data_IF_269912161215
#
_entry.id   IF_269912161215
#
_cell.length_a   1.000
_cell.length_b   1.000
_cell.length_c   1.000
_cell.angle_alpha   90.00
_cell.angle_beta   90.00
_cell.angle_gamma   90.00
#
_symmetry.space_group_name_H-M   'P 1'
#
loop_
_entity.id
_entity.type
_entity.pdbx_description
1 polymer ?
#
# COMPACT_ATOMS: atom_id res chain seq x y z
N UNK A 1 5.55 21.35 0.26
CA UNK A 1 5.42 20.85 -1.19
C UNK A 1 6.14 19.54 -1.76
N UNK A 2 6.00 18.46 -2.56
CA UNK A 2 6.94 17.27 -2.55
C UNK A 2 8.01 17.85 -2.91
N UNK A 3 8.85 16.70 -2.39
CA UNK A 3 10.31 16.36 -2.80
C UNK A 3 10.51 15.81 -4.31
N UNK A 4 11.27 16.06 -4.88
CA UNK A 4 12.01 15.38 -6.48
C UNK A 4 11.62 13.75 -6.29
N UNK A 5 12.34 13.01 -4.92
CA UNK A 5 11.79 12.08 -4.95
C UNK A 5 10.49 11.18 -4.95
N UNK A 6 10.24 12.08 -3.96
CA UNK A 6 8.20 11.66 -4.15
C UNK A 6 7.54 12.33 -5.56
N UNK A 7 8.04 13.00 -6.61
CA UNK A 7 7.74 13.14 -7.65
C UNK A 7 7.94 12.17 -8.46
N UNK A 8 9.39 11.94 -9.00
CA UNK A 8 9.46 10.58 -9.20
C UNK A 8 9.15 9.20 -8.86
N UNK A 9 8.55 8.93 -7.94
CA UNK A 9 8.33 7.98 -7.18
C UNK A 9 6.58 7.88 -7.61
N UNK A 10 5.93 9.01 -7.62
CA UNK A 10 4.40 9.46 -8.20
C UNK A 10 4.35 9.19 -9.77
N UNK A 11 5.01 9.22 -10.14
CA UNK A 11 5.87 9.16 -11.91
C UNK A 11 5.56 7.50 -11.97
N UNK A 12 6.44 7.18 -11.60
CA UNK A 12 6.51 5.71 -11.44
C UNK A 12 5.87 4.78 -11.49
N UNK A 13 5.08 4.91 -10.19
CA UNK A 13 3.72 4.56 -9.33
C UNK A 13 2.82 4.41 -10.55
N UNK A 14 2.14 5.92 -11.29
CA UNK A 14 1.00 6.11 -12.31
C UNK A 14 1.64 5.22 -13.35
N UNK A 15 2.96 5.57 -13.76
CA UNK A 15 3.28 4.72 -15.47
C UNK A 15 2.93 3.17 -15.14
N UNK A 16 3.50 2.44 -13.82
CA UNK A 16 3.15 0.78 -13.35
C UNK A 16 2.10 0.36 -12.97
N UNK A 17 1.03 1.33 -12.51
CA UNK A 17 -0.46 0.97 -12.68
C UNK A 17 -1.11 1.03 -14.00
N UNK A 18 -1.01 2.50 -14.77
CA UNK A 18 -1.62 2.07 -15.76
C UNK A 18 -0.85 1.45 -17.24
N UNK A 19 -0.13 0.73 -16.56
CA UNK A 19 0.62 -0.54 -17.35
C UNK A 19 -0.08 -1.97 -17.04
N UNK A 20 -0.69 -1.70 -16.27
CA UNK A 20 -1.74 -2.99 -15.44
C UNK A 20 -2.70 -3.68 -16.56
N UNK A 21 -3.46 -2.78 -17.31
CA UNK A 21 -4.15 -3.29 -18.39
C UNK A 21 -4.37 -2.01 -19.68
N UNK A 22 -4.60 -2.42 -20.62
CA UNK A 22 -5.32 -1.52 -21.92
C UNK A 22 -6.53 -0.62 -21.41
N UNK A 23 -7.47 -0.86 -20.42
CA UNK A 23 -8.20 -0.23 -20.23
C UNK A 23 -8.37 0.60 -19.05
N UNK A 24 -6.77 0.40 -17.90
CA UNK A 24 -6.91 1.57 -17.37
C UNK A 24 -6.75 2.80 -17.35
N UNK A 25 -8.09 3.22 -16.67
CA UNK A 25 -7.17 4.71 -16.84
C UNK A 25 -6.50 5.45 -16.36
N UNK A 26 -5.48 6.46 -17.19
CA UNK A 26 -4.63 7.38 -16.88
C UNK A 26 -4.75 8.45 -15.17
N UNK A 27 -6.14 8.70 -15.75
CA UNK A 27 -6.28 9.77 -14.63
C UNK A 27 -6.73 9.07 -13.40
N UNK A 28 -7.05 7.70 -13.37
CA UNK A 28 -7.58 7.08 -12.20
C UNK A 28 -5.95 6.61 -11.69
N UNK A 29 -5.27 6.24 -12.32
CA UNK A 29 -3.36 5.83 -12.33
C UNK A 29 -2.68 6.88 -11.46
N UNK A 30 -2.68 8.15 -11.82
CA UNK A 30 -2.48 9.34 -11.79
C UNK A 30 -2.48 9.17 -10.64
N UNK A 31 -4.00 9.72 -9.91
CA UNK A 31 -4.69 9.98 -8.57
C UNK A 31 -4.90 8.41 -7.49
N UNK A 32 -4.42 7.58 -8.06
CA UNK A 32 -3.93 6.51 -7.18
C UNK A 32 -2.28 6.57 -6.57
N UNK A 33 -1.30 7.06 -7.35
CA UNK A 33 -0.35 7.00 -7.70
C UNK A 33 0.46 8.43 -6.79
N UNK A 34 -0.62 9.01 -6.76
CA UNK A 34 -0.23 10.58 -6.04
C UNK A 34 -0.78 10.23 -4.54
N UNK A 35 -2.05 9.84 -4.24
CA UNK A 35 -2.34 9.56 -2.92
C UNK A 35 -1.95 8.37 -2.14
N UNK A 36 -1.59 7.17 -3.03
CA UNK A 36 -0.01 6.06 -2.37
C UNK A 36 0.73 6.88 -1.83
N UNK A 37 1.43 7.98 -2.24
CA UNK A 37 2.76 8.62 -1.52
C UNK A 37 2.23 9.43 -0.44
N UNK A 38 1.44 10.45 -0.81
CA UNK A 38 0.77 11.35 -0.31
C UNK A 38 0.11 11.17 1.19
N UNK A 39 -0.97 10.55 0.96
CA UNK A 39 -1.98 10.12 2.23
C UNK A 39 -1.08 9.20 3.30
N UNK A 40 -0.13 8.68 2.78
CA UNK A 40 1.00 7.68 4.24
C UNK A 40 1.20 9.09 5.28
N UNK A 41 1.77 10.16 4.62
CA UNK A 41 2.33 11.07 5.29
C UNK A 41 1.52 11.79 6.51
N UNK A 42 -0.07 11.99 6.13
CA UNK A 42 -0.92 12.50 6.64
C UNK A 42 -1.26 11.03 8.02
N UNK A 43 -1.09 10.07 7.16
CA UNK A 43 -1.35 8.97 8.83
C UNK A 43 -0.13 8.61 9.25
N UNK A 44 1.25 8.83 9.30
CA UNK A 44 2.49 8.93 9.43
C UNK A 44 2.21 9.99 10.95
N UNK A 45 1.75 11.34 10.86
CA UNK A 45 1.43 12.27 11.50
C UNK A 45 0.25 11.66 12.21
N UNK A 46 -0.83 11.23 11.98
CA UNK A 46 -1.58 11.11 12.83
C UNK A 46 -1.95 9.74 14.13
N UNK A 47 -0.82 8.64 13.62
CA UNK A 47 -0.07 7.66 14.07
C UNK A 47 0.54 8.17 15.34
N UNK A 48 1.51 9.41 15.24
CA UNK A 48 2.50 9.87 15.99
C UNK A 48 3.73 8.65 15.90
N UNK A 49 3.90 8.48 14.21
CA UNK A 49 4.20 7.22 13.96
C UNK A 49 5.68 7.31 14.22
N UNK A 50 6.16 5.98 15.03
CA UNK A 50 7.97 5.97 15.01
C UNK A 50 8.47 4.93 14.17
N UNK A 51 9.97 5.30 14.06
CA UNK A 51 11.23 4.39 13.23
C UNK A 51 11.79 3.62 14.28
N UNK A 52 12.34 2.06 14.15
CA UNK A 52 11.89 1.33 13.24
C UNK A 52 9.82 1.13 12.85
N UNK A 53 9.70 0.54 12.25
CA UNK A 53 8.00 -0.04 12.17
C UNK A 53 7.93 -1.30 13.16
N UNK A 54 8.39 -1.61 13.69
CA UNK A 54 8.63 -2.95 14.79
C UNK A 54 8.06 -2.14 16.01
N UNK A 55 9.23 -1.00 16.27
CA UNK A 55 8.86 -0.11 17.52
C UNK A 55 7.49 0.21 17.32
N UNK A 56 6.66 0.56 16.56
CA UNK A 56 5.27 1.17 16.33
C UNK A 56 4.82 -0.06 16.83
N UNK A 57 4.79 -1.50 16.39
CA UNK A 57 3.97 -2.12 16.45
C UNK A 57 3.88 -2.68 18.13
N UNK A 58 5.29 -2.26 18.45
CA UNK A 58 5.12 -2.68 20.40
C UNK A 58 4.41 -1.57 20.82
N UNK A 59 4.24 -0.19 19.88
CA UNK A 59 3.54 0.93 21.18
C UNK A 59 2.27 0.97 21.00
N UNK A 60 1.71 -0.13 19.71
CA UNK A 60 0.06 -0.17 19.35
C UNK A 60 0.36 -1.26 20.13
N UNK A 61 0.86 -2.34 20.63
CA UNK A 61 -0.12 -3.75 21.24
C UNK A 61 0.24 -3.14 22.52
N UNK A 62 1.17 -2.39 23.10
CA UNK A 62 0.81 -1.99 24.72
C UNK A 62 0.21 -0.58 24.66
N UNK A 63 -1.04 -0.13 24.06
CA UNK A 63 -2.01 0.74 23.49
C UNK A 63 -1.05 1.95 24.49
N UNK A 64 0.26 2.13 23.92
CA UNK A 64 0.69 3.31 23.67
C UNK A 64 0.32 4.16 22.65
N UNK A 65 -0.13 3.53 21.58
CA UNK A 65 -0.19 4.56 20.29
C UNK A 65 -1.53 3.47 19.78
N UNK A 66 -2.57 4.53 19.21
CA UNK A 66 -3.77 4.02 18.61
C UNK A 66 -3.43 2.86 17.59
N UNK A 67 -3.05 3.58 16.99
CA UNK A 67 -2.59 2.68 15.36
C UNK A 67 -1.11 2.74 14.97
N UNK A 68 -1.06 2.29 13.94
CA UNK A 68 -0.02 1.75 13.17
C UNK A 68 0.85 0.83 12.75
N UNK A 69 -0.40 -0.53 12.83
CA UNK A 69 0.00 -1.62 12.52
C UNK A 69 -0.12 -2.38 11.13
N UNK A 70 0.58 -2.97 10.32
CA UNK A 70 0.36 -3.24 9.03
C UNK A 70 -0.92 -3.19 8.54
N UNK A 71 -1.57 -4.02 8.95
CA UNK A 71 -3.20 -4.21 9.03
C UNK A 71 -4.13 -2.82 9.16
N UNK A 72 -3.58 -1.66 9.44
CA UNK A 72 -4.29 -0.92 10.22
C UNK A 72 -3.55 0.11 8.86
N UNK A 73 -2.73 0.39 8.37
CA UNK A 73 -2.38 0.74 7.66
C UNK A 73 -2.87 0.65 5.96
N UNK A 74 -3.31 -0.95 5.78
CA UNK A 74 -3.42 -1.58 4.61
C UNK A 74 -5.32 -0.88 4.64
N UNK A 75 -5.58 -1.32 6.02
CA UNK A 75 -7.29 -0.95 5.87
C UNK A 75 -7.17 0.64 5.85
N UNK A 76 -6.55 1.66 6.16
CA UNK A 76 -6.78 3.47 6.42
C UNK A 76 -6.82 3.20 4.53
N UNK A 77 -5.62 2.60 4.15
CA UNK A 77 -5.15 3.38 2.96
C UNK A 77 -6.84 2.71 1.73
N UNK A 78 -6.82 1.46 1.94
CA UNK A 78 -7.87 1.36 0.94
C UNK A 78 -9.23 1.80 1.27
N UNK A 79 -9.50 2.42 2.45
CA UNK A 79 -10.49 3.37 3.00
C UNK A 79 -10.38 4.26 2.13
N UNK A 80 -9.37 5.00 1.98
CA UNK A 80 -9.02 6.26 1.45
C UNK A 80 -9.23 5.95 -0.08
N UNK A 81 -8.78 5.23 -0.66
CA UNK A 81 -8.73 4.95 -1.88
C UNK A 81 -10.58 4.43 -2.46
N UNK A 82 -11.28 3.91 -2.11
CA UNK A 82 -12.16 3.72 -2.25
C UNK A 82 -13.18 4.80 -2.30
N UNK A 83 -12.64 6.16 -1.69
CA UNK A 83 -13.97 7.29 -1.92
C UNK A 83 -13.33 7.92 -3.53
N UNK A 84 -12.62 7.27 -4.47
CA UNK A 84 -12.33 7.87 -5.09
C UNK A 84 -13.33 6.81 -6.56
N UNK A 85 -14.16 6.45 -6.01
CA UNK A 85 -15.17 5.45 -7.00
C UNK A 85 -14.52 5.00 -8.64
N UNK A 86 -13.32 4.22 -8.17
CA UNK A 86 -12.55 3.64 -9.01
C UNK A 86 -13.51 2.81 -10.43
N UNK A 87 -12.99 3.09 -11.35
CA UNK A 87 -13.61 2.00 -12.75
C UNK A 87 -13.64 1.13 -13.39
N UNK A 88 -11.58 1.82 -13.25
CA UNK A 88 -10.63 0.68 -14.12
C UNK A 88 -9.72 -0.39 -13.36
N UNK A 89 -9.81 0.04 -11.38
CA UNK A 89 -8.84 -0.51 -11.05
C UNK A 89 -9.67 -1.35 -10.09
N UNK A 90 -9.13 -2.30 -9.19
CA UNK A 90 -9.95 -3.13 -8.11
C UNK A 90 -8.81 -2.66 -6.92
N UNK A 91 -9.05 -3.04 -5.47
CA UNK A 91 -8.81 -2.64 -4.46
C UNK A 91 -8.52 -4.09 -3.85
N UNK A 92 -7.49 -4.74 -3.67
CA UNK A 92 -7.48 -5.89 -2.97
C UNK A 92 -6.10 -6.23 -1.56
N UNK A 93 -6.95 -7.20 -0.92
CA UNK A 93 -6.33 -6.85 0.25
C UNK A 93 -4.74 -7.91 0.10
N UNK A 94 -3.70 -7.76 0.38
CA UNK A 94 -2.40 -9.05 0.15
C UNK A 94 -2.15 -9.11 1.98
N UNK A 95 -2.07 -10.66 1.99
CA UNK A 95 -1.45 -10.69 3.09
C UNK A 95 -0.16 -11.92 2.86
N UNK A 96 1.11 -11.55 3.52
CA UNK A 96 1.94 -12.55 3.81
C UNK A 96 2.29 -13.51 5.12
N UNK A 97 2.94 -14.12 5.15
CA UNK A 97 3.22 -15.26 6.86
C UNK A 97 1.84 -14.82 7.36
N UNK A 98 0.60 -15.43 6.61
CA UNK A 98 -0.78 -15.55 7.62
C UNK A 98 -0.42 -16.30 8.65
N UNK A 99 -1.24 -16.08 10.18
CA UNK A 99 -0.47 -16.61 11.44
C UNK A 99 0.43 -16.94 11.72
N UNK A 100 1.45 -16.54 11.36
CA UNK A 100 2.86 -16.08 11.76
C UNK A 100 3.06 -14.83 12.26
N UNK A 101 4.03 -15.05 13.50
CA UNK A 101 4.74 -13.81 14.32
C UNK A 101 4.95 -12.66 13.39
N UNK A 102 5.46 -13.22 12.08
CA UNK A 102 5.82 -12.07 10.78
C UNK A 102 4.64 -11.48 9.84
N UNK A 103 3.13 -11.48 10.48
CA UNK A 103 2.31 -11.92 9.37
C UNK A 103 1.84 -9.66 9.15
N UNK A 104 2.34 -9.70 7.67
CA UNK A 104 2.41 -8.72 6.94
C UNK A 104 1.04 -8.49 5.83
N UNK A 105 0.49 -7.21 5.81
CA UNK A 105 -0.75 -7.05 5.00
C UNK A 105 -0.74 -5.52 4.55
N UNK A 106 -1.23 -5.40 3.37
CA UNK A 106 -0.59 -4.43 2.25
C UNK A 106 -1.94 -4.73 1.74
N UNK A 107 -2.26 -2.91 1.01
CA UNK A 107 -3.26 -3.02 -0.17
C UNK A 107 -2.54 -3.15 -1.48
N UNK A 108 -2.99 -4.10 -2.47
CA UNK A 108 -3.24 -4.52 -3.82
C UNK A 108 -3.81 -3.97 -4.60
N UNK A 109 -2.93 -3.07 -5.66
CA UNK A 109 -4.09 -2.64 -6.74
C UNK A 109 -3.94 -3.33 -8.13
N UNK A 110 -5.05 -4.01 -8.76
CA UNK A 110 -5.34 -4.88 -10.02
C UNK A 110 -6.09 -3.94 -10.67
N UNK A 111 -5.76 -4.16 -12.03
CA UNK A 111 -6.70 -3.86 -13.55
C UNK A 111 -8.27 -4.55 -12.64
N UNK A 112 -9.16 -3.94 -13.27
CA UNK A 112 -10.48 -4.00 -12.91
C UNK A 112 -10.63 -5.41 -13.74
N UNK A 113 -11.26 -6.98 -12.44
CA UNK A 113 -11.19 -8.16 -12.37
C UNK A 113 -10.02 -8.45 -12.80
N UNK A 114 -8.89 -7.99 -12.93
CA UNK A 114 -7.53 -8.83 -12.46
C UNK A 114 -7.18 -9.30 -11.79
N UNK A 115 -6.12 -10.52 -11.90
CA UNK A 115 -5.76 -11.21 -11.10
C UNK A 115 -4.93 -10.90 -9.99
N UNK A 116 -4.54 -11.57 -8.69
CA UNK A 116 -4.02 -10.90 -7.39
C UNK A 116 -2.52 -10.76 -7.77
N UNK A 117 -2.08 -11.49 -8.83
CA UNK A 117 -0.06 -12.03 -8.56
C UNK A 117 0.00 -10.86 -10.14
N UNK A 118 -1.24 -10.14 -10.78
CA UNK A 118 -0.51 -9.06 -11.84
C UNK A 118 -0.81 -7.71 -11.26
N UNK A 119 -1.42 -7.57 -9.99
CA UNK A 119 -1.28 -6.27 -8.89
C UNK A 119 -0.04 -5.51 -8.64
N UNK A 120 -0.04 -4.34 -8.30
CA UNK A 120 1.14 -3.76 -7.41
C UNK A 120 0.91 -3.57 -6.22
N UNK A 121 1.57 -4.14 -5.38
CA UNK A 121 1.36 -3.91 -3.58
C UNK A 121 1.96 -2.17 -3.58
N UNK A 122 1.21 -1.83 -2.25
CA UNK A 122 1.22 -0.41 -2.27
C UNK A 122 1.38 -0.25 -0.66
N UNK A 123 2.51 -0.49 0.16
CA UNK A 123 3.18 -0.92 1.40
C UNK A 123 4.01 0.36 1.85
N UNK A 124 3.08 1.26 3.06
CA UNK A 124 3.85 2.26 3.67
C UNK A 124 4.10 2.35 4.95
N UNK A 125 4.07 1.07 5.83
CA UNK A 125 4.07 0.67 6.71
C UNK A 125 5.72 -0.22 6.93
N UNK A 126 6.66 -0.59 5.81
CA UNK A 126 7.60 -0.86 5.66
C UNK A 126 8.55 0.23 6.29
N UNK A 127 8.35 1.26 5.87
CA UNK A 127 9.48 2.29 5.77
C UNK A 127 8.52 3.46 6.41
N UNK A 128 8.25 3.31 7.63
CA UNK A 128 7.61 4.24 8.32
C UNK A 128 6.75 5.49 7.59
N UNK A 129 5.82 5.51 7.00
CA UNK A 129 5.27 6.23 6.21
C UNK A 129 6.05 6.85 4.56
N UNK A 130 7.11 6.05 4.49
CA UNK A 130 7.58 6.50 3.54
C UNK A 130 6.87 5.10 2.28
N UNK A 131 6.41 5.46 1.29
CA UNK A 131 5.54 4.28 0.62
C UNK A 131 6.71 3.31 -0.17
N UNK A 132 6.65 1.77 -0.16
CA UNK A 132 7.33 1.03 -0.35
C UNK A 132 6.37 0.02 -1.87
N UNK A 133 6.43 0.51 -3.01
CA UNK A 133 5.62 -0.49 -4.22
C UNK A 133 6.52 -1.41 -5.24
N UNK A 134 5.62 -2.69 -5.18
CA UNK A 134 6.24 -3.29 -5.96
C UNK A 134 5.40 -4.38 -6.44
N UNK A 135 5.00 -5.16 -7.74
CA UNK A 135 4.35 -6.04 -8.26
C UNK A 135 4.05 -7.09 -7.34
N UNK A 136 3.26 -7.77 -7.07
CA UNK A 136 3.12 -9.04 -6.34
C UNK A 136 3.56 -10.06 -7.13
N UNK A 137 4.99 -10.24 -6.85
CA UNK A 137 5.92 -11.24 -7.61
C UNK A 137 6.97 -11.38 -6.36
N UNK A 138 7.37 -12.93 -6.84
CA UNK A 138 8.33 -12.82 -5.64
C UNK A 138 9.86 -12.57 -6.05
N UNK A 139 10.43 -12.04 -7.31
CA UNK A 139 11.25 -11.46 -7.99
C UNK A 139 10.91 -9.85 -7.62
N UNK A 140 10.07 -9.49 -7.66
CA UNK A 140 10.08 -7.66 -6.86
C UNK A 140 10.04 -7.80 -5.58
N UNK A 141 9.28 -8.55 -4.83
CA UNK A 141 9.28 -8.46 -3.43
C UNK A 141 9.65 -9.90 -2.90
N UNK A 142 10.92 -10.57 -2.80
CA UNK A 142 11.58 -11.67 -2.25
C UNK A 142 11.32 -12.04 -0.71
N UNK A 143 11.20 -10.46 -0.10
CA UNK A 143 10.73 -10.55 1.37
C UNK A 143 9.71 -11.14 2.14
N UNK A 144 8.68 -11.45 1.07
CA UNK A 144 7.57 -11.40 1.68
C UNK A 144 6.19 -12.36 0.82
N UNK A 145 6.12 -14.05 0.51
CA UNK A 145 5.18 -14.47 -0.18
C UNK A 145 3.63 -14.24 -0.18
N UNK A 146 3.27 -13.47 -1.01
CA UNK A 146 2.04 -12.49 -0.79
C UNK A 146 1.03 -13.45 -1.30
N UNK A 147 -0.33 -13.14 -0.43
CA UNK A 147 -1.38 -13.72 -1.38
C UNK A 147 -2.94 -13.01 -1.04
N UNK A 148 -3.52 -13.19 -1.63
CA UNK A 148 -4.79 -12.69 -1.84
C UNK A 148 -5.71 -13.12 -0.26
N UNK A 149 -6.18 -12.06 0.69
CA UNK A 149 -6.23 -12.43 1.40
C UNK A 149 -8.12 -12.63 1.24
N UNK A 150 -8.35 -14.05 2.07
CA UNK A 150 -9.62 -14.33 2.05
C UNK A 150 -9.92 -14.74 3.26
N UNK A 151 -11.37 -13.87 3.38
CA UNK A 151 -11.96 -13.62 5.11
C UNK A 151 -12.49 -15.51 5.01
#
# INVERSE_FOLDING_TARGET
>A
MLTNKQRKSINGLARALKALGPDTSKAEADAIAYDAIVYPMILANQYHLVYPPQLQNILVNAKRRDRGLCWQWADDMTAHMKKKNLKTFDLLRGTANRRLKNEHNSLVIVAKGGDFYTGILLDPWRNSGELYWAKVTNDEDPQYTWHKFVN
#
